data_IF_108378526988
#
_entry.id   IF_108378526988
#
_cell.length_a   1.000
_cell.length_b   1.000
_cell.length_c   1.000
_cell.angle_alpha   90.00
_cell.angle_beta   90.00
_cell.angle_gamma   90.00
#
_symmetry.space_group_name_H-M   'P 1'
#
loop_
_entity.id
_entity.type
_entity.pdbx_description
1 polymer ?
#
# COMPACT_ATOMS: atom_id res chain seq x y z
N UNK A 1 5.15 26.79 2.37
CA UNK A 1 6.02 26.39 1.94
C UNK A 1 7.57 25.58 2.64
N UNK A 2 7.65 24.69 2.65
CA UNK A 2 9.14 24.25 3.73
C UNK A 2 10.33 24.52 2.72
N UNK A 3 11.02 25.05 2.76
CA UNK A 3 12.31 25.36 2.11
C UNK A 3 13.47 24.43 2.34
N UNK A 4 14.16 23.73 1.10
CA UNK A 4 14.90 22.95 1.44
C UNK A 4 16.13 23.37 2.19
N UNK A 5 16.28 22.25 2.99
CA UNK A 5 17.43 22.46 4.03
C UNK A 5 18.78 21.26 3.09
N UNK A 6 19.36 22.17 3.06
CA UNK A 6 20.86 21.41 2.80
C UNK A 6 21.71 20.33 4.17
N UNK A 7 21.61 19.53 3.30
CA UNK A 7 22.49 18.32 4.80
C UNK A 7 23.10 17.72 4.21
N UNK A 8 23.99 18.26 5.18
CA UNK A 8 25.90 17.49 5.57
C UNK A 8 25.55 16.39 5.29
N UNK A 9 26.41 15.56 4.54
CA UNK A 9 26.26 14.08 4.57
C UNK A 9 27.23 13.27 5.06
N UNK A 10 28.34 14.51 5.59
CA UNK A 10 29.33 14.22 6.79
C UNK A 10 28.70 13.47 8.15
N UNK A 11 27.96 13.55 8.60
CA UNK A 11 27.26 13.46 9.79
C UNK A 11 26.69 11.81 10.04
N UNK A 12 27.07 10.63 10.65
CA UNK A 12 27.15 9.50 10.72
C UNK A 12 25.91 8.80 10.80
N UNK A 13 24.45 9.56 10.48
CA UNK A 13 23.76 8.42 10.31
C UNK A 13 22.30 9.43 9.99
N UNK A 14 22.65 10.44 9.17
CA UNK A 14 21.19 11.64 8.70
C UNK A 14 20.36 10.80 7.62
N UNK A 15 19.14 10.63 8.13
CA UNK A 15 18.29 10.34 6.91
C UNK A 15 17.45 11.41 6.94
N UNK A 16 17.00 12.12 5.61
CA UNK A 16 16.57 12.82 5.42
C UNK A 16 15.61 12.81 4.78
N UNK A 17 14.33 13.57 4.87
CA UNK A 17 13.05 13.67 3.82
C UNK A 17 13.10 14.31 3.03
N UNK A 18 12.30 14.22 1.54
CA UNK A 18 12.65 14.64 0.68
C UNK A 18 11.56 14.43 -0.17
N UNK A 19 10.50 15.35 -1.06
CA UNK A 19 9.43 14.73 -2.09
C UNK A 19 8.70 13.72 -1.09
N UNK A 20 8.31 13.81 0.16
CA UNK A 20 7.72 12.63 0.83
C UNK A 20 8.19 11.29 0.84
N UNK A 21 9.51 11.19 0.52
CA UNK A 21 10.45 10.10 0.56
C UNK A 21 11.24 10.41 1.64
N UNK A 22 11.46 9.53 2.63
CA UNK A 22 12.41 9.04 3.42
C UNK A 22 13.44 8.96 2.64
N UNK A 23 15.29 9.15 2.96
CA UNK A 23 16.07 8.56 1.92
C UNK A 23 17.13 7.68 3.13
N UNK A 24 17.31 6.66 3.28
CA UNK A 24 18.14 6.05 4.20
C UNK A 24 19.33 5.50 3.77
N UNK A 25 20.58 5.18 4.32
CA UNK A 25 21.57 4.75 3.80
C UNK A 25 21.61 2.91 4.68
N UNK A 26 21.27 2.05 4.08
CA UNK A 26 21.49 0.59 4.29
C UNK A 26 22.39 0.05 3.82
N UNK A 27 23.55 -0.85 4.31
CA UNK A 27 24.46 -1.37 3.78
C UNK A 27 24.99 -0.62 2.72
N UNK A 28 25.61 0.68 2.67
CA UNK A 28 26.02 1.35 1.73
C UNK A 28 25.16 1.64 0.62
N UNK A 29 23.85 1.26 0.07
CA UNK A 29 22.96 1.78 -0.61
C UNK A 29 22.31 2.66 -0.28
N UNK A 30 21.63 4.00 -1.18
CA UNK A 30 20.30 4.70 -0.33
C UNK A 30 19.25 3.97 -0.64
N UNK A 31 18.64 3.63 -0.06
CA UNK A 31 16.79 2.86 -0.15
C UNK A 31 15.95 4.42 0.33
N UNK A 32 15.02 4.29 -0.40
CA UNK A 32 13.83 5.15 -0.50
C UNK A 32 12.24 4.68 0.10
N UNK A 33 12.10 5.08 1.22
CA UNK A 33 10.84 5.30 1.89
C UNK A 33 9.71 6.23 1.64
N UNK A 34 8.77 5.98 1.49
CA UNK A 34 7.30 6.79 1.79
C UNK A 34 7.92 7.29 3.12
N UNK A 35 7.72 9.03 3.30
CA UNK A 35 7.67 9.10 4.78
C UNK A 35 6.38 9.03 5.71
N UNK A 36 6.28 9.01 6.76
CA UNK A 36 5.45 8.50 7.78
C UNK A 36 3.82 9.13 7.80
N UNK A 37 4.18 10.38 6.88
CA UNK A 37 3.34 11.17 6.78
C UNK A 37 2.56 10.96 5.66
N UNK A 38 2.92 10.54 4.30
CA UNK A 38 2.64 10.05 3.16
C UNK A 38 1.67 8.84 3.36
N UNK A 39 2.34 7.79 4.30
CA UNK A 39 1.60 6.62 4.30
C UNK A 39 0.48 6.89 5.10
N UNK A 40 0.68 7.29 6.14
CA UNK A 40 -0.66 7.79 6.94
C UNK A 40 -1.94 8.49 5.95
N UNK A 41 -1.85 9.50 5.13
CA UNK A 41 -2.78 10.03 3.97
C UNK A 41 -3.62 8.69 3.47
N UNK A 42 -2.03 8.09 2.96
CA UNK A 42 -2.54 6.74 2.30
C UNK A 42 -3.46 6.08 2.72
N UNK A 43 -3.38 5.65 3.87
CA UNK A 43 -3.83 4.87 4.87
C UNK A 43 -4.91 5.58 5.07
N UNK A 44 -5.27 6.74 5.25
CA UNK A 44 -6.30 7.79 6.25
C UNK A 44 -7.49 7.69 4.96
N UNK A 45 -6.79 7.75 3.25
CA UNK A 45 -8.21 7.74 2.44
C UNK A 45 -8.57 6.77 1.96
N UNK A 46 -7.69 5.56 1.72
CA UNK A 46 -8.33 3.86 1.81
C UNK A 46 -9.06 3.66 2.85
N UNK A 47 -9.13 4.13 4.42
CA UNK A 47 -9.80 4.13 5.70
C UNK A 47 -10.94 4.96 5.20
N UNK A 48 -11.34 5.82 4.85
CA UNK A 48 -12.72 6.46 4.67
C UNK A 48 -13.47 5.84 3.70
N UNK A 49 -12.83 5.34 2.14
CA UNK A 49 -13.51 4.04 1.24
C UNK A 49 -13.91 3.10 2.02
N UNK A 50 -13.41 2.36 2.78
CA UNK A 50 -13.90 0.85 3.63
C UNK A 50 -13.80 1.47 4.78
N UNK A 51 -14.84 2.01 5.13
CA UNK A 51 -15.42 2.19 6.63
C UNK A 51 -16.32 1.03 6.59
N UNK A 52 -16.53 0.39 7.72
CA UNK A 52 -17.31 -1.12 8.04
C UNK A 52 -18.75 -0.83 7.64
N UNK A 53 -19.46 -0.01 8.34
CA UNK A 53 -20.91 0.41 7.66
C UNK A 53 -21.00 0.96 6.15
N UNK A 54 -20.43 0.51 5.33
CA UNK A 54 -20.28 1.38 3.90
C UNK A 54 -21.42 0.44 3.21
N UNK A 55 -22.81 0.78 2.18
CA UNK A 55 -23.61 0.47 2.05
C UNK A 55 -23.74 -0.01 0.51
N UNK A 56 -21.99 0.66 0.30
CA UNK A 56 -21.83 0.16 -1.04
C UNK A 56 -21.21 -1.18 -1.23
N UNK A 57 -21.26 -1.85 -2.77
CA UNK A 57 -20.91 -3.24 -2.64
C UNK A 57 -19.56 -3.29 -2.92
N UNK A 58 -19.14 -4.58 -2.62
CA UNK A 58 -18.06 -4.79 -2.36
C UNK A 58 -17.28 -4.39 -3.66
N UNK A 59 -17.41 -4.56 -5.25
CA UNK A 59 -16.95 -4.33 -5.85
C UNK A 59 -16.72 -2.91 -6.46
N UNK A 60 -17.74 -2.37 -5.91
CA UNK A 60 -17.81 -0.72 -5.87
C UNK A 60 -16.91 -0.22 -5.04
N UNK A 61 -16.31 -0.53 -4.08
CA UNK A 61 -15.45 0.15 -2.70
C UNK A 61 -14.18 -0.36 -3.71
N UNK A 62 -13.90 -1.86 -4.26
CA UNK A 62 -12.81 -2.23 -5.07
C UNK A 62 -11.86 -1.17 -6.32
N UNK A 63 -13.46 -0.58 -6.89
CA UNK A 63 -13.08 0.09 -7.98
C UNK A 63 -12.74 1.18 -7.43
N UNK A 64 -13.07 2.18 -6.28
CA UNK A 64 -12.74 3.32 -5.79
C UNK A 64 -11.26 3.30 -5.67
N UNK A 65 -10.81 2.03 -4.93
CA UNK A 65 -9.67 1.57 -4.34
C UNK A 65 -8.57 1.83 -5.46
N UNK A 66 -8.89 0.99 -6.62
CA UNK A 66 -7.95 0.66 -7.35
C UNK A 66 -6.88 2.29 -7.99
N UNK A 67 -8.00 3.37 -8.68
CA UNK A 67 -7.24 4.74 -8.74
C UNK A 67 -6.29 5.15 -7.81
N UNK A 68 -6.36 5.02 -6.40
CA UNK A 68 -6.16 5.42 -5.16
C UNK A 68 -4.83 5.02 -4.78
N UNK A 69 -4.45 3.28 -5.38
CA UNK A 69 -3.64 2.67 -5.12
C UNK A 69 -2.75 2.17 -6.37
N UNK A 70 -2.98 2.83 -7.69
CA UNK A 70 -2.49 2.78 -8.58
C UNK A 70 -1.76 4.39 -8.68
N UNK A 71 -2.56 5.42 -8.25
CA UNK A 71 -1.46 6.70 -8.39
C UNK A 71 -0.43 6.82 -7.54
N UNK A 72 -0.90 6.16 -6.08
CA UNK A 72 0.20 6.08 -5.03
C UNK A 72 1.27 5.31 -5.50
N UNK A 73 1.16 4.02 -5.85
CA UNK A 73 1.67 3.57 -6.65
C UNK A 73 2.97 3.84 -7.04
N UNK A 74 2.45 4.01 -8.56
CA UNK A 74 3.05 5.07 -9.76
C UNK A 74 4.42 6.20 -9.02
N UNK A 75 3.78 7.11 -7.81
CA UNK A 75 4.28 7.77 -7.69
C UNK A 75 5.76 7.81 -6.03
N UNK A 76 5.49 6.40 -5.74
CA UNK A 76 6.25 5.69 -4.81
C UNK A 76 6.98 4.39 -5.31
N UNK A 77 7.14 3.63 -6.64
CA UNK A 77 7.23 2.76 -7.13
C UNK A 77 8.85 2.42 -6.93
N UNK A 78 9.85 3.69 -6.46
CA UNK A 78 10.99 3.13 -6.77
C UNK A 78 11.29 2.93 -4.72
N UNK A 79 9.99 2.44 -4.18
CA UNK A 79 10.60 2.65 -2.75
C UNK A 79 10.85 1.12 -2.56
N UNK A 80 10.73 0.60 -1.48
CA UNK A 80 11.18 -0.85 -1.06
C UNK A 80 10.10 -1.87 -1.43
N UNK A 81 10.20 -2.96 -1.28
CA UNK A 81 9.03 -3.72 -2.07
C UNK A 81 8.44 -4.25 -0.53
N UNK A 82 9.11 -4.25 0.66
CA UNK A 82 7.93 -4.61 2.05
C UNK A 82 7.05 -3.50 2.04
N UNK A 83 6.92 -2.18 1.34
CA UNK A 83 6.23 -1.42 1.88
C UNK A 83 4.63 -1.71 1.32
N UNK A 84 5.07 -2.32 -0.01
CA UNK A 84 3.89 -2.65 -0.95
C UNK A 84 3.14 -4.00 -0.47
N UNK A 85 3.99 -4.61 0.33
CA UNK A 85 3.42 -6.29 0.68
C UNK A 85 2.29 -5.81 2.25
N UNK A 86 2.88 -4.99 3.01
CA UNK A 86 2.44 -4.49 4.31
C UNK A 86 0.94 -3.41 3.77
N UNK A 87 0.83 -2.48 3.19
CA UNK A 87 -0.24 -1.66 2.41
C UNK A 87 -0.98 -2.81 1.70
N UNK A 88 -0.84 -3.69 0.93
CA UNK A 88 -1.59 -4.83 0.46
C UNK A 88 -2.35 -5.69 1.59
N UNK A 89 -1.62 -6.24 2.74
CA UNK A 89 -2.08 -6.76 3.69
C UNK A 89 -2.81 -6.04 4.45
N UNK A 90 -2.40 -4.93 4.78
CA UNK A 90 -3.77 -4.11 5.63
C UNK A 90 -5.10 -3.46 4.61
N UNK A 91 -4.91 -3.25 3.27
CA UNK A 91 -5.99 -2.90 2.40
C UNK A 91 -7.02 -4.35 2.22
N UNK A 92 -6.41 -5.56 1.98
CA UNK A 92 -7.09 -7.02 1.99
C UNK A 92 -8.00 -7.17 3.60
N UNK A 93 -7.47 -7.19 4.65
CA UNK A 93 -7.79 -6.74 5.82
C UNK A 93 -8.87 -5.59 6.07
N UNK A 94 -8.93 -4.91 5.23
CA UNK A 94 -10.05 -3.92 6.01
C UNK A 94 -11.09 -4.24 4.69
N UNK A 95 -10.61 -4.92 3.68
CA UNK A 95 -12.02 -5.51 2.79
C UNK A 95 -12.83 -6.77 3.58
N UNK A 96 -11.70 -7.81 3.45
CA UNK A 96 -12.31 -9.17 4.93
C UNK A 96 -12.99 -8.42 6.43
N UNK A 97 -12.61 -7.19 6.67
CA UNK A 97 -13.71 -6.86 8.13
C UNK A 97 -15.13 -6.13 7.46
N UNK A 98 -15.37 -5.54 6.21
CA UNK A 98 -16.28 -4.95 5.25
C UNK A 98 -17.16 -6.44 5.28
N UNK A 99 -16.69 -7.50 4.70
CA UNK A 99 -17.03 -8.85 4.34
C UNK A 99 -17.79 -9.83 5.76
N UNK A 100 -17.00 -9.47 6.59
CA UNK A 100 -16.82 -10.17 8.31
C UNK A 100 -18.25 -9.42 9.00
N UNK A 101 -18.48 -8.08 8.87
CA UNK A 101 -19.11 -7.45 9.18
C UNK A 101 -20.74 -7.73 8.40
N UNK A 102 -20.90 -7.94 6.87
CA UNK A 102 -21.89 -8.26 6.27
C UNK A 102 -22.48 -9.64 6.49
N UNK A 103 -21.77 -10.59 6.80
CA UNK A 103 -21.49 -11.88 7.21
C UNK A 103 -22.62 -12.22 8.99
N UNK A 104 -22.95 -10.68 9.63
CA UNK A 104 -22.97 -10.86 10.89
C UNK A 104 -22.18 -10.68 11.77
N UNK A 105 -20.77 -10.84 11.79
CA UNK A 105 -19.60 -11.11 12.70
C UNK A 105 -19.70 -9.73 13.35
N UNK A 106 -18.88 -9.74 14.10
CA UNK A 106 -18.19 -8.44 14.96
C UNK A 106 -16.57 -8.65 15.05
N UNK A 107 -16.06 -7.94 15.11
CA UNK A 107 -14.62 -7.28 15.14
C UNK A 107 -13.89 -7.60 14.17
N UNK A 108 -12.68 -6.90 14.17
CA UNK A 108 -11.64 -7.09 12.73
C UNK A 108 -11.26 -8.64 11.99
N UNK A 109 -11.59 -8.38 10.93
CA UNK A 109 -10.88 -9.89 9.99
C UNK A 109 -9.35 -10.46 10.46
N UNK A 110 -9.01 -11.19 11.67
CA UNK A 110 -7.97 -11.44 12.33
C UNK A 110 -7.45 -13.01 11.92
N UNK A 111 -9.07 -13.92 12.01
CA UNK A 111 -8.59 -15.04 11.96
C UNK A 111 -8.74 -16.14 11.10
N UNK A 112 -7.64 -17.43 10.96
CA UNK A 112 -7.59 -18.19 9.44
C UNK A 112 -8.80 -18.25 9.35
N UNK A 113 -10.22 -18.52 9.81
CA UNK A 113 -11.45 -18.89 9.05
C UNK A 113 -11.72 -17.78 7.81
N UNK A 114 -11.39 -16.31 8.37
CA UNK A 114 -11.72 -15.51 7.81
C UNK A 114 -10.88 -15.08 6.50
N UNK A 115 -9.64 -15.51 6.42
CA UNK A 115 -8.53 -15.92 5.17
C UNK A 115 -9.05 -17.04 4.27
N UNK A 116 -9.44 -17.80 4.96
CA UNK A 116 -9.64 -19.10 4.29
C UNK A 116 -11.28 -18.75 3.40
N UNK A 117 -12.09 -18.43 3.75
CA UNK A 117 -13.13 -17.58 3.64
C UNK A 117 -12.74 -16.61 2.22
N UNK A 118 -12.32 -15.84 2.96
CA UNK A 118 -12.22 -14.66 1.49
C UNK A 118 -10.50 -15.04 1.02
N UNK A 119 -9.68 -16.03 0.80
CA UNK A 119 -8.64 -15.87 0.51
C UNK A 119 -7.77 -14.51 -0.83
N UNK A 120 -6.45 -14.39 -0.86
CA UNK A 120 -6.31 -13.31 -1.60
C UNK A 120 -6.70 -13.55 -3.06
N UNK A 121 -6.54 -14.60 -3.26
CA UNK A 121 -7.13 -14.57 -4.80
C UNK A 121 -8.89 -14.15 -5.05
N UNK A 122 -9.59 -14.22 -4.14
CA UNK A 122 -10.76 -13.54 -3.87
C UNK A 122 -10.83 -12.29 -4.55
N UNK A 123 -10.25 -11.20 -3.32
CA UNK A 123 -10.02 -10.28 -4.16
C UNK A 123 -9.63 -9.62 -5.93
N UNK A 124 -8.79 -10.27 -5.79
CA UNK A 124 -8.01 -10.35 -6.79
C UNK A 124 -8.87 -10.80 -7.90
N UNK A 125 -9.81 -11.94 -7.97
CA UNK A 125 -10.86 -12.10 -8.97
C UNK A 125 -12.03 -10.90 -8.44
N UNK A 126 -11.64 -10.16 -7.74
CA UNK A 126 -13.23 -8.95 -7.98
C UNK A 126 -12.29 -7.68 -8.37
N UNK A 127 -11.14 -7.54 -9.18
CA UNK A 127 -10.29 -6.72 -9.64
C UNK A 127 -9.48 -5.77 -9.15
N UNK A 128 -9.24 -6.47 -7.20
CA UNK A 128 -8.12 -5.72 -6.71
C UNK A 128 -6.77 -6.22 -7.33
N UNK A 129 -5.93 -4.79 -8.01
CA UNK A 129 -4.65 -5.09 -8.15
C UNK A 129 -3.80 -4.77 -6.90
N UNK A 130 -2.75 -5.73 -6.54
CA UNK A 130 -1.85 -5.87 -5.30
C UNK A 130 -0.72 -4.65 -6.18
N UNK A 131 -0.17 -4.15 -4.78
CA UNK A 131 0.66 -3.13 -5.05
C UNK A 131 1.85 -4.01 -4.89
N UNK A 132 2.02 -5.27 -4.47
CA UNK A 132 3.53 -5.52 -4.75
C UNK A 132 3.55 -6.51 -5.88
N UNK A 133 2.13 -6.72 -6.78
CA UNK A 133 2.61 -7.55 -8.34
C UNK A 133 2.89 -6.44 -9.19
N UNK A 134 2.14 -5.08 -8.95
CA UNK A 134 2.68 -4.00 -10.01
C UNK A 134 3.65 -3.26 -9.71
N UNK A 135 4.85 -3.76 -8.39
CA UNK A 135 6.02 -3.78 -7.79
C UNK A 135 7.07 -4.64 -9.11
N UNK A 136 6.54 -5.77 -8.97
CA UNK A 136 7.28 -7.32 -9.27
C UNK A 136 7.07 -6.98 -11.07
N UNK A 137 5.97 -6.33 -11.60
CA UNK A 137 6.03 -6.36 -13.24
C UNK A 137 6.95 -5.13 -13.41
N UNK A 138 6.63 -3.82 -12.90
CA UNK A 138 8.18 -2.49 -12.82
C UNK A 138 9.51 -2.91 -12.89
N UNK A 139 9.92 -4.13 -12.06
CA UNK A 139 10.77 -4.26 -11.64
C UNK A 139 11.62 -5.37 -13.06
N UNK A 140 10.48 -5.91 -13.58
CA UNK A 140 11.08 -6.76 -14.47
C UNK A 140 11.86 -6.31 -15.40
N UNK A 141 13.19 -6.87 -16.16
CA UNK A 141 13.44 -6.30 -17.65
C UNK A 141 12.86 -6.12 -18.71
N UNK A 142 12.50 -5.06 -19.16
CA UNK A 142 12.25 -5.25 -20.61
C UNK A 142 12.92 -5.67 -21.78
N UNK A 143 12.88 -7.18 -21.36
CA UNK A 143 13.92 -8.11 -22.01
C UNK A 143 13.07 -9.17 -22.13
N UNK A 144 12.19 -9.74 -23.26
CA UNK A 144 11.93 -10.63 -24.27
C UNK A 144 10.92 -10.50 -25.37
N UNK A 145 11.09 -9.26 -25.92
CA UNK A 145 10.38 -9.21 -27.34
C UNK A 145 11.04 -8.88 -28.39
N UNK A 146 11.84 -10.09 -28.70
CA UNK A 146 12.30 -9.97 -30.01
C UNK A 146 12.40 -11.27 -30.70
#
# INVERSE_FOLDING_TARGET
>A
MRRPKIVDKTKKRTNFDFLGYTFKKIHQRIRRFPCKKSLRKYKDKIHMETRRCNGNSLNQIIETLKPISRGWFEYYKHSIKNIFRELDSWNRMRLRSILRKRSGRKGRSRCLNDHKKWPNKFFEGMGLHPLEKAYNFHRQPISSNS
#
